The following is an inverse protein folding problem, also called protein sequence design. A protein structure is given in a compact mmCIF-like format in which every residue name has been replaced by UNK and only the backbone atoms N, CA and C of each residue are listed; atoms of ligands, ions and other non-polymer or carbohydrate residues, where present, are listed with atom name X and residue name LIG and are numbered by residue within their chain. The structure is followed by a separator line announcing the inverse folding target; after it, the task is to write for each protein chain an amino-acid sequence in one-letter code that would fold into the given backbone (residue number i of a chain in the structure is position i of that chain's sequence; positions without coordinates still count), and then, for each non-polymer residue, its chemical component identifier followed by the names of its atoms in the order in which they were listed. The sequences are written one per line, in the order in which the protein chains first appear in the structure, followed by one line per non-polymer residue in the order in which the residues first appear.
data_IF_399287141298
#
_entry.id   IF_399287141298
#
_cell.length_a   1.000
_cell.length_b   1.000
_cell.length_c   1.000
_cell.angle_alpha   90.00
_cell.angle_beta   90.00
_cell.angle_gamma   90.00
#
_symmetry.space_group_name_H-M   'P 1'
#
loop_
_entity.id
_entity.type
_entity.pdbx_description
1 polymer ?
#
# COMPACT_ATOMS: atom_id res chain seq x y z
N UNK A 1 -4.02 -4.21 -27.11
CA UNK A 1 -4.52 -3.56 -25.88
C UNK A 1 -4.46 -4.75 -24.20
N UNK A 2 -3.34 -4.66 -23.90
CA UNK A 2 -3.03 -5.68 -22.77
C UNK A 2 -2.37 -4.73 -21.55
N UNK A 3 -1.67 -3.23 -22.34
CA UNK A 3 -1.08 -2.40 -20.85
C UNK A 3 -1.96 -2.48 -19.55
N UNK A 4 -3.31 -2.19 -19.62
CA UNK A 4 -4.17 -1.82 -18.61
C UNK A 4 -3.86 -2.83 -17.42
N UNK A 5 -3.82 -4.22 -17.90
CA UNK A 5 -4.46 -5.55 -16.84
C UNK A 5 -2.87 -5.56 -15.86
N UNK A 6 -1.79 -5.20 -17.01
CA UNK A 6 -0.62 -5.17 -16.19
C UNK A 6 0.06 -4.22 -15.21
N UNK A 7 -0.42 -3.04 -15.70
CA UNK A 7 -0.28 -1.68 -14.95
C UNK A 7 -1.61 -1.77 -13.59
N UNK A 8 -2.84 -2.36 -13.73
CA UNK A 8 -3.53 -2.66 -12.29
C UNK A 8 -2.58 -3.75 -11.53
N UNK A 9 -2.50 -4.47 -12.37
CA UNK A 9 -1.40 -6.21 -11.60
C UNK A 9 -0.17 -5.10 -10.85
N UNK A 10 0.52 -4.67 -11.09
CA UNK A 10 1.39 -3.99 -10.64
C UNK A 10 1.17 -3.08 -9.09
N UNK A 11 0.27 -2.47 -9.75
CA UNK A 11 -0.59 -1.29 -8.86
C UNK A 11 -0.63 -2.23 -7.29
N UNK A 12 -1.02 -3.42 -7.89
CA UNK A 12 -2.11 -4.42 -6.40
C UNK A 12 -1.20 -4.95 -5.89
N UNK A 13 0.40 -5.42 -6.61
CA UNK A 13 1.60 -6.11 -5.91
C UNK A 13 2.21 -5.16 -5.16
N UNK A 14 2.23 -4.26 -5.57
CA UNK A 14 2.79 -2.94 -4.59
C UNK A 14 2.10 -2.64 -3.13
N UNK A 15 0.83 -2.62 -3.59
CA UNK A 15 0.02 -2.90 -2.78
C UNK A 15 0.22 -3.44 -1.37
N UNK A 16 0.34 -5.05 -1.69
CA UNK A 16 0.63 -5.60 -1.04
C UNK A 16 1.64 -6.14 -0.39
N UNK A 17 2.60 -5.10 -0.80
CA UNK A 17 4.14 -5.21 -0.39
C UNK A 17 4.34 -3.90 0.78
N UNK A 18 3.14 -2.99 0.19
CA UNK A 18 3.32 -2.28 1.78
C UNK A 18 2.39 -2.86 2.79
N UNK A 19 1.34 -3.61 2.61
CA UNK A 19 0.30 -3.71 3.44
C UNK A 19 1.24 -4.96 4.23
N UNK A 20 2.10 -5.76 3.90
CA UNK A 20 3.78 -6.76 4.33
C UNK A 20 4.44 -5.91 5.23
N UNK A 21 4.86 -4.53 4.80
CA UNK A 21 5.47 -3.91 5.41
C UNK A 21 4.86 -2.98 7.05
N UNK A 22 3.72 -2.92 6.66
CA UNK A 22 2.96 -2.26 7.14
C UNK A 22 2.85 -3.16 8.60
N UNK A 23 2.29 -4.61 8.35
CA UNK A 23 1.71 -5.65 9.56
C UNK A 23 3.33 -5.97 10.39
N UNK A 24 4.64 -6.16 9.60
CA UNK A 24 5.81 -6.21 9.95
C UNK A 24 5.78 -4.86 11.46
N UNK A 25 5.40 -3.74 10.69
CA UNK A 25 5.56 -2.80 12.23
C UNK A 25 4.42 -2.94 13.19
N UNK A 26 3.42 -3.25 12.78
CA UNK A 26 2.78 -3.83 13.98
C UNK A 26 2.86 -4.26 14.70
N UNK A 27 3.37 -5.94 14.30
CA UNK A 27 4.09 -6.77 14.98
C UNK A 27 5.25 -6.17 15.88
N UNK A 28 6.02 -5.61 15.41
CA UNK A 28 7.38 -4.78 16.32
C UNK A 28 6.84 -4.13 17.39
N UNK A 29 5.78 -3.28 17.15
CA UNK A 29 4.88 -2.40 17.79
C UNK A 29 4.62 -3.21 19.26
N UNK A 30 4.07 -4.19 18.89
CA UNK A 30 3.06 -5.21 19.58
C UNK A 30 3.98 -6.03 20.69
N UNK A 31 5.37 -6.55 20.17
CA UNK A 31 6.56 -6.96 20.55
C UNK A 31 7.34 -6.35 21.99
N UNK A 32 6.77 -4.94 21.87
CA UNK A 32 7.30 -4.26 23.53
C UNK A 32 8.73 -3.65 22.88
N UNK A 33 9.03 -3.38 21.66
CA UNK A 33 9.79 -2.42 21.44
C UNK A 33 9.96 -1.07 22.31
N UNK A 34 11.55 -0.96 23.02
CA UNK A 34 11.48 0.60 23.44
C UNK A 34 11.27 1.73 22.20
N UNK A 35 10.69 1.58 20.80
CA UNK A 35 10.79 1.92 19.75
C UNK A 35 9.15 2.36 19.85
N UNK A 36 9.00 3.68 19.40
CA UNK A 36 8.05 4.44 18.86
C UNK A 36 7.80 3.79 17.40
N UNK A 37 6.66 2.92 16.93
CA UNK A 37 6.75 2.66 15.58
C UNK A 37 5.50 3.22 14.82
N UNK A 38 4.57 4.16 15.79
CA UNK A 38 3.62 4.63 15.12
C UNK A 38 3.36 5.45 14.28
N UNK A 39 4.84 6.45 14.21
CA UNK A 39 5.24 7.68 13.28
C UNK A 39 5.55 6.76 12.07
N UNK A 40 6.36 5.52 11.80
CA UNK A 40 6.41 4.86 10.46
C UNK A 40 4.76 4.29 10.31
N UNK A 41 4.32 3.50 11.27
CA UNK A 41 2.77 2.68 10.37
C UNK A 41 1.67 4.03 10.29
N UNK A 42 1.60 5.25 10.54
CA UNK A 42 1.66 6.06 9.51
C UNK A 42 1.73 6.43 8.50
N UNK A 43 2.92 6.60 8.23
CA UNK A 43 3.27 7.20 7.08
C UNK A 43 3.22 5.74 5.86
N UNK A 44 3.14 4.57 6.52
CA UNK A 44 3.26 3.71 5.64
C UNK A 44 1.21 3.24 5.25
N UNK A 45 0.59 4.07 6.09
CA UNK A 45 -0.99 3.97 5.65
C UNK A 45 -0.87 4.86 4.72
N UNK A 46 -0.54 6.76 4.98
CA UNK A 46 -0.35 7.33 4.01
C UNK A 46 0.07 6.77 2.77
N UNK A 47 0.95 6.07 2.86
CA UNK A 47 1.67 5.39 1.23
C UNK A 47 0.83 4.43 0.40
N UNK A 48 0.00 3.45 1.80
CA UNK A 48 -1.15 2.77 1.02
C UNK A 48 -2.17 3.45 0.50
N UNK A 49 -2.75 4.48 1.14
CA UNK A 49 -3.75 5.23 0.12
C UNK A 49 -3.71 5.88 -0.77
N UNK A 50 -1.94 6.63 -1.15
CA UNK A 50 -1.76 7.16 -2.55
C UNK A 50 -1.84 5.84 -3.66
N UNK A 51 -1.59 5.15 -3.16
CA UNK A 51 -1.65 3.54 -4.23
C UNK A 51 -2.48 3.17 -4.40
N UNK A 52 -3.65 3.39 -3.36
CA UNK A 52 -5.24 3.11 -3.77
C UNK A 52 -5.62 4.13 -4.78
N UNK A 53 -5.20 5.33 -4.40
CA UNK A 53 -6.05 6.30 -5.17
C UNK A 53 -5.77 6.48 -6.86
N UNK A 54 -4.06 6.30 -6.71
CA UNK A 54 -3.84 5.69 -7.70
C UNK A 54 -4.47 4.50 -8.67
N UNK A 55 -4.72 3.10 -7.88
CA UNK A 55 -5.28 2.13 -8.98
C UNK A 55 -6.95 2.48 -9.22
N UNK A 56 -7.39 3.86 -8.57
CA UNK A 56 -9.01 4.03 -9.04
C UNK A 56 -8.61 4.58 -9.67
N UNK A 57 -8.12 5.30 -9.67
CA UNK A 57 -7.88 6.93 -10.73
C UNK A 57 -7.77 6.05 -12.12
N UNK A 58 -6.74 5.10 -12.26
CA UNK A 58 -6.52 3.96 -13.71
C UNK A 58 -7.76 3.01 -13.75
N UNK A 59 -8.67 2.64 -12.96
CA UNK A 59 -9.66 1.83 -12.89
C UNK A 59 -10.78 3.09 -13.50
N UNK A 60 -11.35 4.26 -13.16
CA UNK A 60 -11.86 5.21 -13.37
C UNK A 60 -11.67 4.90 -15.25
N UNK A 61 -10.57 5.70 -15.45
CA UNK A 61 -10.31 6.02 -17.10
C UNK A 61 -10.16 4.68 -18.09
N UNK A 62 -10.47 3.97 -17.33
CA UNK A 62 -10.67 2.61 -17.91
C UNK A 62 -12.14 2.26 -18.09
N UNK A 63 -12.99 2.94 -17.24
CA UNK A 63 -14.20 2.37 -17.17
C UNK A 63 -15.17 3.61 -18.45
N UNK A 64 -14.25 4.59 -18.76
CA UNK A 64 -14.77 5.66 -19.89
C UNK A 64 -13.81 5.06 -21.53
#
# INVERSE_FOLDING_TARGET
MSMSKEQILSICNNLIDQLTVLKGFIQLDRMNNKIDHSLIILKEMDNMELIVNELMDLLLIMMD
#
